data_IF_332058729472
#
_entry.id   IF_332058729472
#
_cell.length_a   1.000
_cell.length_b   1.000
_cell.length_c   1.000
_cell.angle_alpha   90.00
_cell.angle_beta   90.00
_cell.angle_gamma   90.00
#
_symmetry.space_group_name_H-M   'P 1'
#
loop_
_entity.id
_entity.type
_entity.pdbx_description
1 polymer ?
#
# COMPACT_ATOMS: atom_id res chain seq x y z
N UNK A 1 -16.79 -33.51 21.62
CA UNK A 1 -16.38 -33.32 20.24
C UNK A 1 -17.46 -32.80 19.51
N UNK A 2 -18.70 -32.81 19.59
CA UNK A 2 -19.70 -32.82 18.52
C UNK A 2 -20.19 -31.28 18.81
N UNK A 3 -20.28 -30.33 19.92
CA UNK A 3 -20.30 -29.44 19.85
C UNK A 3 -19.02 -28.17 19.10
N UNK A 4 -17.48 -29.31 19.25
CA UNK A 4 -16.58 -28.07 18.90
C UNK A 4 -16.93 -28.31 16.97
N UNK A 5 -17.43 -29.40 16.59
CA UNK A 5 -17.63 -29.86 15.20
C UNK A 5 -18.95 -28.68 14.83
N UNK A 6 -19.67 -28.55 15.35
CA UNK A 6 -21.22 -27.85 15.14
C UNK A 6 -20.38 -26.76 15.40
N UNK A 7 -19.62 -25.72 16.35
CA UNK A 7 -18.95 -24.55 16.51
C UNK A 7 -17.91 -24.10 14.92
N UNK A 8 -17.56 -25.13 14.33
CA UNK A 8 -16.61 -25.12 13.43
C UNK A 8 -17.34 -25.41 11.72
N UNK A 9 -18.42 -26.01 12.16
CA UNK A 9 -19.63 -25.72 11.10
C UNK A 9 -20.06 -24.28 10.80
N UNK A 10 -20.44 -23.79 12.04
CA UNK A 10 -21.19 -22.50 12.26
C UNK A 10 -19.87 -21.35 11.74
N UNK A 11 -19.06 -21.40 11.63
CA UNK A 11 -17.77 -20.44 11.99
C UNK A 11 -17.14 -20.52 10.18
N UNK A 12 -17.12 -22.03 9.69
CA UNK A 12 -17.27 -22.05 8.60
C UNK A 12 -19.02 -21.46 7.56
N UNK A 13 -19.95 -21.75 8.01
CA UNK A 13 -20.76 -20.60 7.06
C UNK A 13 -20.79 -19.30 7.03
N UNK A 14 -20.06 -18.78 8.41
CA UNK A 14 -20.12 -17.35 8.48
C UNK A 14 -18.98 -16.98 7.58
N UNK A 15 -18.96 -15.55 6.63
CA UNK A 15 -17.59 -15.21 5.79
C UNK A 15 -17.32 -14.06 7.11
N UNK A 16 -16.27 -14.49 7.83
CA UNK A 16 -15.23 -13.74 8.67
C UNK A 16 -14.55 -12.97 8.06
N UNK A 17 -14.12 -13.39 6.46
CA UNK A 17 -13.37 -11.83 6.02
C UNK A 17 -14.58 -10.94 5.49
N UNK A 18 -15.73 -11.25 4.99
CA UNK A 18 -16.50 -10.25 4.74
C UNK A 18 -17.09 -9.54 5.96
N UNK A 19 -16.96 -9.78 7.17
CA UNK A 19 -17.45 -9.36 8.30
C UNK A 19 -16.50 -8.29 8.75
N UNK A 20 -15.09 -8.89 8.57
CA UNK A 20 -13.82 -8.11 8.83
C UNK A 20 -13.68 -6.89 8.25
N UNK A 21 -13.75 -7.14 6.70
CA UNK A 21 -14.27 -5.75 5.97
C UNK A 21 -15.18 -4.72 6.27
N UNK A 22 -16.18 -5.31 6.76
CA UNK A 22 -17.62 -4.35 7.17
C UNK A 22 -17.21 -3.76 8.31
N UNK A 23 -16.38 -4.57 9.64
CA UNK A 23 -16.25 -3.34 10.34
C UNK A 23 -14.51 -2.76 10.66
N UNK A 24 -13.72 -3.08 9.45
CA UNK A 24 -12.97 -1.77 8.55
C UNK A 24 -13.50 -0.42 8.51
N UNK A 25 -14.78 -0.48 7.60
CA UNK A 25 -15.20 0.19 6.87
C UNK A 25 -16.41 1.26 8.45
N UNK A 26 -16.46 0.07 9.00
CA UNK A 26 -17.70 0.85 9.85
C UNK A 26 -16.67 1.79 11.40
N UNK A 27 -15.54 0.72 10.81
CA UNK A 27 -14.66 1.53 12.00
C UNK A 27 -14.10 3.29 11.48
N UNK A 28 -14.14 3.22 10.28
CA UNK A 28 -13.67 4.22 9.69
C UNK A 28 -15.07 5.16 9.56
N UNK A 29 -16.27 5.21 9.46
CA UNK A 29 -17.15 5.87 9.86
C UNK A 29 -17.35 6.38 11.31
N UNK A 30 -17.08 5.62 12.08
CA UNK A 30 -17.11 5.60 13.69
C UNK A 30 -16.00 6.93 13.96
N UNK A 31 -14.85 7.19 13.13
CA UNK A 31 -14.04 8.30 13.01
C UNK A 31 -14.39 9.32 11.79
N UNK A 32 -15.26 9.91 11.77
CA UNK A 32 -15.78 10.40 10.62
C UNK A 32 -15.66 10.35 9.55
N UNK A 33 -14.81 9.01 8.67
CA UNK A 33 -14.50 9.08 7.45
C UNK A 33 -15.98 8.83 6.57
N UNK A 34 -16.02 9.37 5.34
CA UNK A 34 -17.27 9.52 4.37
C UNK A 34 -16.60 8.67 3.46
N UNK A 35 -17.24 7.94 2.24
CA UNK A 35 -16.75 7.06 1.08
C UNK A 35 -17.67 8.23 0.17
N UNK A 36 -16.26 8.40 -0.88
CA UNK A 36 -16.34 9.38 -2.22
C UNK A 36 -16.39 8.19 -3.20
N UNK A 37 -16.56 8.83 -4.30
CA UNK A 37 -16.59 7.99 -5.88
C UNK A 37 -17.10 9.60 -6.77
N UNK A 38 -15.81 10.06 -7.43
CA UNK A 38 -15.50 10.71 -8.66
C UNK A 38 -16.10 9.83 -9.69
N UNK A 39 -16.80 10.28 -10.80
CA UNK A 39 -16.43 10.48 -12.05
C UNK A 39 -15.30 10.80 -12.82
N UNK A 40 -14.16 10.06 -13.25
CA UNK A 40 -13.12 10.99 -14.26
C UNK A 40 -13.58 9.96 -15.73
N UNK A 41 -11.90 9.36 -16.14
CA UNK A 41 -12.42 8.10 -17.16
C UNK A 41 -12.71 6.84 -16.52
N UNK A 42 -13.61 6.51 -15.20
CA UNK A 42 -14.13 5.68 -14.73
C UNK A 42 -14.43 6.17 -13.10
N UNK A 43 -15.06 4.73 -12.53
CA UNK A 43 -15.19 5.21 -10.89
C UNK A 43 -13.68 5.60 -10.08
N UNK A 44 -13.39 6.58 -9.39
CA UNK A 44 -12.28 6.52 -8.44
C UNK A 44 -12.78 6.87 -6.87
N UNK A 45 -12.34 6.01 -6.53
CA UNK A 45 -13.02 5.62 -4.82
C UNK A 45 -11.62 6.01 -3.98
N UNK A 46 -12.25 7.17 -2.60
CA UNK A 46 -11.55 7.26 -1.63
C UNK A 46 -12.78 7.23 -0.07
N UNK A 47 -12.09 7.03 0.76
CA UNK A 47 -12.54 7.05 2.22
C UNK A 47 -11.68 8.95 2.47
N UNK A 48 -12.41 9.60 3.21
CA UNK A 48 -11.88 10.68 3.58
C UNK A 48 -12.25 11.62 4.61
N UNK A 49 -12.03 12.34 5.31
CA UNK A 49 -12.43 13.13 6.42
C UNK A 49 -12.03 13.70 6.10
N UNK A 50 -13.25 15.28 5.96
CA UNK A 50 -12.82 16.45 6.24
C UNK A 50 -13.05 17.44 7.19
N UNK A 51 -12.51 17.52 8.11
CA UNK A 51 -12.49 18.53 9.82
C UNK A 51 -12.07 19.82 9.74
N UNK A 52 -11.19 19.55 9.24
CA UNK A 52 -10.53 21.42 8.70
C UNK A 52 -8.78 20.90 9.82
N UNK A 53 -8.89 19.84 9.44
CA UNK A 53 -7.51 19.57 9.88
C UNK A 53 -6.55 19.39 8.66
N UNK A 54 -5.41 19.44 9.05
CA UNK A 54 -3.94 19.35 7.71
C UNK A 54 -4.28 17.72 7.20
N UNK A 55 -4.60 17.52 5.73
CA UNK A 55 -4.88 16.72 4.96
C UNK A 55 -3.05 15.61 5.00
N UNK A 56 -3.99 14.55 5.14
CA UNK A 56 -2.43 13.18 5.04
C UNK A 56 -2.84 12.31 3.62
N UNK A 57 -2.32 12.12 2.74
CA UNK A 57 -2.42 11.66 1.72
C UNK A 57 -1.53 9.60 1.97
N UNK A 58 -2.57 9.08 1.92
CA UNK A 58 -1.96 7.42 2.21
C UNK A 58 -2.07 6.32 1.18
N UNK A 59 -1.31 6.05 0.25
CA UNK A 59 -1.18 4.99 -0.74
C UNK A 59 -0.92 3.73 -0.49
N UNK A 60 -1.59 2.88 -0.50
CA UNK A 60 -2.28 1.17 -0.23
C UNK A 60 -0.97 0.42 -1.24
N UNK A 61 -0.21 -0.70 -0.77
CA UNK A 61 0.14 -1.53 -1.73
C UNK A 61 -0.22 -2.57 -2.60
N UNK A 62 -0.36 -3.21 -3.64
CA UNK A 62 -0.39 -4.19 -4.65
C UNK A 62 -1.98 -4.97 -4.43
N UNK A 63 -1.71 -5.68 -3.24
CA UNK A 63 -3.42 -6.15 -3.01
C UNK A 63 -4.07 -5.52 -2.10
N UNK A 64 -3.56 -4.46 -2.03
CA UNK A 64 -4.31 -3.68 -0.70
C UNK A 64 -5.84 -3.03 -1.19
N UNK A 65 -6.20 -2.14 -0.12
CA UNK A 65 -7.35 -1.42 -0.47
C UNK A 65 -6.96 0.01 0.73
N UNK A 66 -7.28 1.36 0.36
CA UNK A 66 -7.21 2.28 1.74
C UNK A 66 -7.68 2.09 2.37
N UNK A 67 -8.87 1.79 2.60
CA UNK A 67 -9.21 0.71 4.12
C UNK A 67 -8.71 -0.20 4.63
N UNK A 68 -8.39 -1.35 4.27
CA UNK A 68 -7.69 -2.34 4.66
C UNK A 68 -6.32 -1.63 4.79
N UNK A 69 -5.31 -1.46 4.34
CA UNK A 69 -4.76 -0.98 4.42
C UNK A 69 -4.23 -0.09 5.73
N UNK A 70 -5.02 0.73 5.97
CA UNK A 70 -4.89 2.27 6.67
C UNK A 70 -5.40 2.76 7.60
N UNK A 71 -6.65 1.48 7.84
CA UNK A 71 -7.73 1.71 9.14
C UNK A 71 -6.75 2.06 10.62
N UNK A 72 -5.90 0.98 11.06
CA UNK A 72 -5.38 1.39 12.17
C UNK A 72 -4.25 2.53 12.34
N UNK A 73 -3.82 3.08 11.28
CA UNK A 73 -3.06 3.88 10.97
C UNK A 73 -3.87 5.58 11.30
N UNK A 74 -5.31 5.34 10.84
CA UNK A 74 -6.31 6.29 10.58
C UNK A 74 -6.98 6.73 11.97
N UNK A 75 -6.98 5.62 12.99
CA UNK A 75 -7.72 5.44 14.15
C UNK A 75 -6.45 6.50 15.14
N UNK A 76 -5.16 6.13 14.63
CA UNK A 76 -4.32 6.93 16.14
C UNK A 76 -3.80 8.62 15.21
N UNK A 77 -4.27 8.61 13.86
CA UNK A 77 -4.25 9.88 13.25
C UNK A 77 -4.87 10.76 13.55
N UNK A 78 -6.30 10.39 13.91
CA UNK A 78 -7.45 10.94 14.02
C UNK A 78 -7.90 12.52 14.52
N UNK A 79 -7.07 12.81 15.34
CA UNK A 79 -7.15 13.76 15.93
C UNK A 79 -5.82 15.02 16.00
N UNK A 80 -5.40 14.24 14.32
CA UNK A 80 -4.06 15.34 14.40
C UNK A 80 -4.33 15.62 12.71
N UNK A 81 -4.86 14.33 11.79
CA UNK A 81 -4.64 14.57 10.20
C UNK A 81 -6.24 13.90 9.96
N UNK A 82 -6.62 15.08 8.99
CA UNK A 82 -7.36 14.40 7.99
C UNK A 82 -7.39 13.55 6.86
N UNK A 83 -6.90 12.34 7.13
CA UNK A 83 -6.43 10.95 6.25
C UNK A 83 -7.06 10.92 5.12
N UNK A 84 -6.68 11.31 3.88
CA UNK A 84 -7.04 10.45 2.78
C UNK A 84 -6.60 9.51 1.87
N UNK A 85 -7.65 8.07 1.94
CA UNK A 85 -7.15 6.78 1.50
C UNK A 85 -7.65 6.71 0.50
N UNK A 86 -7.61 6.62 -0.66
CA UNK A 86 -7.49 6.00 -2.25
C UNK A 86 -7.78 4.88 -2.58
N UNK A 87 -8.78 4.13 -2.92
CA UNK A 87 -8.53 2.83 -4.17
C UNK A 87 -7.25 3.52 -4.62
N UNK A 88 -5.77 2.98 -5.51
CA UNK A 88 -5.48 3.20 -6.52
C UNK A 88 -6.48 2.63 -8.06
N UNK A 89 -6.49 2.62 -8.98
CA UNK A 89 -6.38 2.45 -10.03
C UNK A 89 -6.31 0.50 -10.18
N UNK A 90 -7.60 0.22 -10.51
CA UNK A 90 -7.29 -1.29 -10.48
C UNK A 90 -7.37 -2.41 -9.11
N UNK A 91 -7.86 -1.57 -8.33
CA UNK A 91 -7.68 -2.16 -6.91
C UNK A 91 -9.09 -1.45 -6.49
N UNK A 92 -9.60 -2.38 -4.87
CA UNK A 92 -10.97 -1.91 -4.56
C UNK A 92 -12.23 -1.38 -5.11
N UNK A 93 -12.56 -0.36 -4.93
CA UNK A 93 -14.13 0.19 -5.61
C UNK A 93 -14.19 0.95 -6.83
N UNK A 94 -12.37 1.59 -7.32
CA UNK A 94 -11.76 2.15 -7.97
C UNK A 94 -11.57 1.67 -9.28
N UNK A 95 -11.87 2.49 -10.77
CA UNK A 95 -11.55 1.89 -12.04
C UNK A 95 -11.15 1.10 -12.22
N UNK A 96 -11.21 -0.71 -13.05
CA UNK A 96 -10.41 -1.24 -13.20
C UNK A 96 -9.81 -1.27 -14.95
N UNK A 97 -8.65 -0.90 -14.74
CA UNK A 97 -8.19 -0.96 -15.97
C UNK A 97 -7.95 -2.29 -16.72
N UNK A 98 -8.95 -2.05 -18.17
CA UNK A 98 -8.99 -2.76 -18.79
C UNK A 98 -7.88 -3.21 -19.96
N UNK A 99 -7.73 -4.09 -20.51
CA UNK A 99 -6.40 -4.57 -21.24
C UNK A 99 -6.52 -3.87 -22.58
N UNK A 100 -7.49 -3.34 -22.93
CA UNK A 100 -8.05 -2.39 -24.21
C UNK A 100 -7.41 -0.96 -24.12
N UNK A 101 -6.97 -0.33 -23.26
CA UNK A 101 -6.32 0.81 -22.63
C UNK A 101 -4.87 0.63 -22.61
N UNK A 102 -4.08 1.39 -23.40
CA UNK A 102 -2.39 1.54 -23.21
C UNK A 102 -2.26 1.46 -21.47
N UNK A 103 -0.91 1.01 -21.34
CA UNK A 103 -0.90 0.18 -19.84
C UNK A 103 -0.83 1.30 -18.89
N UNK A 104 -1.19 0.41 -17.45
CA UNK A 104 -1.28 1.08 -16.10
C UNK A 104 0.07 1.52 -15.75
N UNK A 105 0.61 2.65 -16.28
CA UNK A 105 2.11 3.23 -15.40
C UNK A 105 1.88 3.67 -14.37
N UNK A 106 3.06 3.78 -13.51
CA UNK A 106 3.26 4.82 -12.21
C UNK A 106 2.66 6.30 -12.79
N UNK A 107 2.67 6.69 -13.45
CA UNK A 107 2.53 8.10 -14.36
C UNK A 107 0.55 7.79 -14.12
N UNK A 108 0.35 7.05 -14.04
CA UNK A 108 -1.26 6.91 -14.76
C UNK A 108 -1.68 6.99 -13.68
N UNK A 109 -1.01 6.84 -12.35
CA UNK A 109 -1.54 6.23 -10.91
C UNK A 109 -1.60 8.15 -10.18
N UNK A 110 -0.27 8.15 -10.57
CA UNK A 110 -0.07 9.46 -10.40
C UNK A 110 -0.54 10.87 -10.40
N UNK A 111 -1.36 10.53 -11.87
CA UNK A 111 -2.70 11.90 -12.56
C UNK A 111 -3.56 11.60 -12.60
N UNK A 112 -4.32 10.18 -11.63
CA UNK A 112 -5.35 9.59 -11.17
C UNK A 112 -5.50 10.44 -9.43
N UNK A 113 -4.14 10.33 -8.95
CA UNK A 113 -4.27 11.07 -7.41
C UNK A 113 -4.69 12.39 -7.44
N UNK A 114 -3.86 13.25 -8.29
CA UNK A 114 -3.98 14.84 -8.65
C UNK A 114 -5.53 15.12 -8.62
N UNK A 115 -5.94 14.07 -10.10
CA UNK A 115 -7.13 14.19 -10.01
C UNK A 115 -8.65 14.01 -8.86
N UNK A 116 -8.32 13.16 -7.97
CA UNK A 116 -8.90 12.92 -6.97
C UNK A 116 -8.45 13.84 -6.03
N UNK A 117 -7.44 14.06 -5.50
CA UNK A 117 -7.30 15.81 -4.98
C UNK A 117 -8.01 16.97 -5.28
N UNK A 118 -8.04 17.05 -6.44
CA UNK A 118 -8.57 18.09 -6.91
C UNK A 118 -9.85 18.23 -6.88
N UNK A 119 -10.62 17.08 -6.90
CA UNK A 119 -11.92 16.34 -6.98
C UNK A 119 -12.10 16.88 -5.55
N UNK A 120 -11.54 16.68 -4.52
CA UNK A 120 -11.88 16.67 -3.06
C UNK A 120 -11.96 18.13 -2.69
N UNK A 121 -11.07 19.54 -3.14
CA UNK A 121 -11.02 20.34 -3.48
C UNK A 121 -9.54 20.65 -2.29
N UNK A 122 -8.68 19.70 -2.13
CA UNK A 122 -6.94 19.80 -1.89
C UNK A 122 -6.37 20.22 -2.48
N UNK A 123 -6.71 21.10 -2.59
CA UNK A 123 -5.52 22.05 -3.54
C UNK A 123 -3.76 22.70 -3.33
N UNK A 124 -3.77 22.90 -1.81
CA UNK A 124 -2.44 23.02 -1.25
C UNK A 124 -1.64 21.69 -1.13
N UNK A 125 0.04 22.10 -0.84
CA UNK A 125 0.48 20.46 -1.06
C UNK A 125 -0.03 19.37 0.45
N UNK A 126 0.24 18.11 0.00
CA UNK A 126 -0.37 17.78 1.69
C UNK A 126 1.11 16.59 1.40
N UNK A 127 1.25 16.08 2.84
CA UNK A 127 2.39 14.89 2.86
C UNK A 127 1.68 13.49 2.00
N UNK A 128 2.40 13.34 1.70
CA UNK A 128 1.56 11.35 1.04
C UNK A 128 2.95 10.52 1.57
N UNK A 129 2.12 9.54 2.39
CA UNK A 129 2.88 8.13 2.13
C UNK A 129 2.48 6.86 1.49
N UNK A 130 3.34 6.16 0.87
CA UNK A 130 3.00 5.24 -0.09
C UNK A 130 4.09 3.61 0.88
N UNK A 131 2.88 2.87 0.50
CA UNK A 131 3.24 1.12 1.03
C UNK A 131 3.58 0.59 -0.52
N UNK A 132 4.75 -0.29 -0.53
CA UNK A 132 5.02 -1.38 -1.64
C UNK A 132 4.55 -0.10 -2.70
N UNK A 133 3.74 -0.92 -3.48
CA UNK A 133 3.70 -0.68 -4.87
C UNK A 133 2.93 1.27 -4.81
N UNK A 134 2.13 1.41 -3.88
CA UNK A 134 2.02 2.84 -3.57
C UNK A 134 3.03 3.70 -3.13
N UNK A 135 4.41 3.35 -3.07
CA UNK A 135 5.79 3.51 -2.38
C UNK A 135 6.42 4.29 -3.51
N UNK A 136 5.87 3.58 -5.03
CA UNK A 136 6.53 4.11 -6.36
C UNK A 136 5.55 4.78 -7.25
N UNK A 137 4.23 4.51 -6.72
CA UNK A 137 3.02 5.83 -7.13
C UNK A 137 3.76 7.30 -6.55
N UNK A 138 4.05 6.95 -5.18
CA UNK A 138 4.04 8.27 -4.17
C UNK A 138 5.54 8.99 -4.79
N UNK A 139 6.46 7.76 -5.28
CA UNK A 139 7.66 8.43 -5.61
C UNK A 139 7.49 9.61 -7.18
N UNK A 140 6.68 8.48 -7.58
CA UNK A 140 6.50 9.52 -9.01
C UNK A 140 5.48 10.27 -9.16
N UNK A 141 4.84 10.84 -7.78
CA UNK A 141 3.99 11.71 -7.84
C UNK A 141 4.14 12.61 -7.19
N UNK A 142 5.35 12.58 -6.30
CA UNK A 142 6.24 13.86 -5.74
C UNK A 142 7.37 13.86 -6.91
N UNK A 143 7.82 13.67 -7.78
CA UNK A 143 8.57 13.92 -8.76
C UNK A 143 7.64 14.93 -10.17
N UNK A 144 6.53 14.76 -10.25
CA UNK A 144 5.88 14.93 -11.32
C UNK A 144 4.51 16.04 -11.06
N UNK A 145 4.87 16.21 -9.42
CA UNK A 145 3.58 17.08 -9.09
C UNK A 145 4.32 17.78 -7.78
N UNK A 146 5.66 18.22 -7.55
CA UNK A 146 6.45 18.61 -6.38
C UNK A 146 5.51 19.26 -5.67
N UNK A 147 4.72 20.60 -6.44
CA UNK A 147 4.12 21.57 -5.87
C UNK A 147 2.90 21.23 -5.59
N UNK A 148 2.14 19.62 -5.51
CA UNK A 148 1.55 19.55 -4.76
C UNK A 148 1.69 18.50 -3.69
N UNK A 149 3.16 18.22 -3.39
CA UNK A 149 3.57 17.09 -2.22
C UNK A 149 4.24 17.86 -1.46
N UNK A 150 4.31 17.77 -0.53
CA UNK A 150 4.34 18.51 1.08
C UNK A 150 5.74 18.00 1.62
N UNK A 151 5.68 16.52 1.67
CA UNK A 151 6.78 15.45 2.43
C UNK A 151 6.58 14.24 1.37
N UNK A 152 7.51 13.52 1.06
CA UNK A 152 7.52 11.97 0.73
C UNK A 152 7.52 10.93 1.73
N UNK A 153 7.31 9.82 1.58
CA UNK A 153 7.09 9.11 3.16
C UNK A 153 7.05 7.83 2.60
N UNK A 154 8.29 7.08 1.95
CA UNK A 154 8.15 5.48 1.33
C UNK A 154 8.59 4.63 2.47
N UNK A 155 7.15 4.02 2.53
CA UNK A 155 7.60 3.01 3.26
C UNK A 155 7.31 1.18 2.85
N UNK A 156 8.14 0.77 2.95
CA UNK A 156 8.62 -0.71 2.45
C UNK A 156 8.50 -0.72 1.03
N UNK A 157 8.78 0.24 0.18
CA UNK A 157 8.50 0.85 -1.48
C UNK A 157 9.25 0.39 -2.33
N UNK A 158 7.92 0.31 -2.79
CA UNK A 158 8.71 -0.27 -4.55
C UNK A 158 8.77 1.38 -5.50
N UNK A 159 9.92 1.13 -5.81
CA UNK A 159 10.85 2.56 -6.24
C UNK A 159 12.00 2.20 -6.92
N UNK A 160 13.39 2.30 -6.56
CA UNK A 160 14.11 2.60 -7.44
C UNK A 160 15.20 0.74 -7.76
N UNK A 161 14.95 0.23 -6.52
CA UNK A 161 16.09 -0.82 -6.61
C UNK A 161 15.81 -1.95 -6.39
N UNK A 162 14.48 -2.15 -7.17
CA UNK A 162 13.62 -3.55 -7.06
C UNK A 162 13.24 -3.84 -8.18
N UNK A 163 14.30 -4.64 -9.09
CA UNK A 163 14.19 -5.34 -10.35
C UNK A 163 13.52 -7.04 -10.58
N UNK A 164 12.36 -6.98 -12.03
CA UNK A 164 12.32 -8.10 -11.64
C UNK A 164 13.24 -9.51 -11.26
N UNK A 165 14.16 -9.40 -11.75
CA UNK A 165 15.47 -10.14 -11.47
C UNK A 165 15.98 -11.00 -9.90
N UNK A 166 15.69 -8.81 -9.23
CA UNK A 166 15.83 -9.41 -7.95
C UNK A 166 14.57 -9.78 -6.93
N UNK A 167 13.07 -9.30 -7.64
CA UNK A 167 12.14 -10.25 -6.80
C UNK A 167 12.22 -11.58 -7.41
N UNK A 168 12.20 -12.13 -8.44
CA UNK A 168 12.47 -13.84 -8.81
C UNK A 168 13.25 -14.56 -8.01
N UNK A 169 14.74 -13.66 -7.44
CA UNK A 169 15.76 -14.43 -6.69
C UNK A 169 15.19 -14.76 -5.39
N UNK A 170 14.66 -13.56 -5.13
CA UNK A 170 13.61 -14.04 -3.58
C UNK A 170 12.36 -14.86 -3.52
N UNK A 171 11.62 -14.70 -4.74
CA UNK A 171 10.67 -15.91 -4.54
C UNK A 171 11.20 -17.63 -4.59
N UNK A 172 12.51 -17.87 -5.65
CA UNK A 172 13.05 -18.50 -5.38
C UNK A 172 13.71 -19.32 -4.17
N UNK A 173 14.02 -18.17 -3.83
CA UNK A 173 14.73 -18.39 -2.33
C UNK A 173 13.49 -18.92 -1.32
N UNK A 174 12.46 -18.93 -1.57
CA UNK A 174 11.32 -19.06 -0.72
C UNK A 174 10.84 -20.38 -1.42
N UNK A 175 10.87 -20.88 -2.19
CA UNK A 175 10.44 -21.71 -3.34
C UNK A 175 9.54 -22.11 -4.02
N UNK A 176 9.09 -20.51 -4.40
CA UNK A 176 8.39 -20.23 -5.62
C UNK A 176 9.27 -19.79 -6.97
N UNK A 177 8.67 -20.47 -8.44
CA UNK A 177 9.32 -20.27 -9.66
C UNK A 177 9.85 -18.51 -10.01
N UNK A 178 8.86 -18.07 -9.08
CA UNK A 178 9.24 -16.51 -9.58
C UNK A 178 8.16 -15.61 -9.25
N UNK A 179 8.39 -14.17 -8.89
CA UNK A 179 7.58 -13.42 -7.99
C UNK A 179 6.23 -12.70 -8.86
N UNK A 180 6.17 -12.97 -10.11
CA UNK A 180 5.06 -12.87 -11.06
C UNK A 180 3.98 -14.14 -10.48
N UNK A 181 4.56 -15.32 -10.40
CA UNK A 181 3.61 -16.27 -9.88
C UNK A 181 3.11 -16.45 -8.61
N UNK A 182 4.08 -15.87 -7.39
CA UNK A 182 3.51 -15.50 -6.24
C UNK A 182 1.98 -14.32 -6.57
N UNK A 183 2.70 -13.64 -6.96
CA UNK A 183 1.39 -12.10 -6.82
C UNK A 183 0.52 -12.43 -7.54
N UNK A 184 0.44 -13.51 -9.21
CA UNK A 184 -0.59 -13.54 -9.95
C UNK A 184 -2.06 -14.64 -9.10
N UNK A 185 -1.68 -14.64 -7.96
CA UNK A 185 -2.40 -15.55 -6.37
C UNK A 185 -3.44 -16.17 -7.37
N UNK A 186 -3.14 -17.33 -7.79
CA UNK A 186 -4.20 -17.85 -8.26
C UNK A 186 -5.19 -19.24 -7.87
N UNK A 187 -4.60 -19.24 -6.41
CA UNK A 187 -5.35 -19.86 -5.46
C UNK A 187 -5.21 -19.08 -3.68
N UNK A 188 -5.93 -19.83 -2.55
CA UNK A 188 -5.85 -19.31 -1.62
C UNK A 188 -4.31 -19.85 -1.04
N UNK A 189 -3.72 -20.83 -1.67
CA UNK A 189 -2.34 -21.27 -1.20
C UNK A 189 -1.48 -20.65 -1.64
N UNK A 190 -1.02 -19.77 -2.77
CA UNK A 190 -0.20 -18.55 -3.27
C UNK A 190 -0.62 -17.52 -2.50
N UNK A 191 -1.93 -17.06 -1.94
CA UNK A 191 -2.54 -16.13 -1.14
C UNK A 191 -1.35 -16.47 0.62
N UNK A 192 -1.42 -17.42 0.65
CA UNK A 192 -0.42 -17.63 1.60
C UNK A 192 0.97 -17.50 1.68
N UNK A 193 1.42 -18.28 0.68
CA UNK A 193 2.75 -17.55 0.19
C UNK A 193 2.88 -15.78 0.25
N UNK A 194 2.51 -15.38 -0.41
CA UNK A 194 2.50 -13.79 -0.18
C UNK A 194 2.43 -13.22 1.20
N UNK A 195 1.61 -13.89 1.95
CA UNK A 195 1.30 -13.16 3.15
C UNK A 195 2.53 -13.97 4.28
N UNK A 196 3.07 -14.97 3.89
CA UNK A 196 4.24 -15.27 4.58
C UNK A 196 5.36 -14.71 4.26
N UNK A 197 5.97 -13.87 3.26
CA UNK A 197 6.52 -13.05 2.85
C UNK A 197 6.42 -11.47 3.23
N UNK A 198 5.24 -11.28 3.86
CA UNK A 198 4.41 -9.77 4.18
C UNK A 198 4.61 -9.37 6.03
N UNK A 199 5.05 -10.86 6.34
CA UNK A 199 4.70 -10.84 8.41
C UNK A 199 5.79 -11.05 8.79
N UNK A 200 6.51 -10.56 9.50
CA UNK A 200 7.34 -10.72 10.58
C UNK A 200 6.97 -12.40 11.15
N UNK A 201 5.90 -12.32 11.35
CA UNK A 201 5.46 -14.03 11.36
C UNK A 201 4.30 -14.31 10.97
N UNK A 202 4.52 -16.10 10.55
CA UNK A 202 3.04 -16.43 9.54
C UNK A 202 2.31 -16.49 10.48
N UNK A 203 0.88 -15.90 9.84
CA UNK A 203 0.01 -15.99 11.21
C UNK A 203 -0.98 -17.78 10.97
N UNK A 204 -1.29 -18.23 12.03
CA UNK A 204 -2.08 -19.34 12.04
C UNK A 204 -3.52 -19.64 11.17
N UNK A 205 -3.07 -19.04 9.88
CA UNK A 205 -4.51 -18.69 9.31
C UNK A 205 -5.08 -20.45 8.91
N UNK A 206 -6.37 -20.72 9.03
CA UNK A 206 -7.05 -22.11 8.98
C UNK A 206 -7.39 -21.85 7.64
N UNK A 207 -7.30 -23.08 6.85
CA UNK A 207 -7.65 -22.97 5.68
C UNK A 207 -9.26 -22.61 4.65
N UNK A 208 -9.75 -22.94 5.67
CA UNK A 208 -11.69 -22.48 5.46
C UNK A 208 -11.34 -20.97 5.67
N UNK A 209 -10.42 -19.97 6.75
CA UNK A 209 -10.33 -18.79 6.53
C UNK A 209 -9.48 -17.77 5.47
N UNK A 210 -8.42 -18.66 5.22
CA UNK A 210 -7.87 -18.55 4.21
C UNK A 210 -8.11 -18.28 2.77
N UNK A 211 -9.07 -19.19 2.23
CA UNK A 211 -9.87 -19.48 1.38
C UNK A 211 -11.27 -17.72 1.58
N UNK A 212 -11.39 -17.87 2.60
CA UNK A 212 -12.67 -16.73 2.63
C UNK A 212 -11.97 -14.87 2.20
N UNK A 213 -10.71 -15.17 2.75
CA UNK A 213 -9.40 -13.96 2.33
C UNK A 213 -9.34 -14.18 1.10
N UNK A 214 -9.21 -15.21 0.37
CA UNK A 214 -9.25 -15.34 -1.13
C UNK A 214 -10.38 -14.80 -1.96
N UNK A 215 -11.35 -15.26 -1.29
CA UNK A 215 -12.47 -14.81 -2.10
C UNK A 215 -13.29 -13.65 -2.12
N UNK A 216 -12.98 -12.97 -0.53
CA UNK A 216 -13.30 -11.61 -0.60
C UNK A 216 -12.21 -10.66 -1.05
N UNK A 217 -10.82 -10.60 -1.29
CA UNK A 217 -9.92 -9.39 -1.26
C UNK A 217 -8.78 -9.82 -2.59
N UNK A 218 -9.03 -11.33 -2.98
CA UNK A 218 -7.58 -11.30 -4.12
C UNK A 218 -8.83 -11.64 -5.40
N UNK A 219 -9.47 -12.69 -5.16
CA UNK A 219 -9.99 -13.31 -6.56
C UNK A 219 -10.64 -12.25 -6.99
N UNK A 220 -12.16 -11.03 -6.74
CA UNK A 220 -12.09 -9.69 -7.54
C UNK A 220 -11.41 -8.78 -8.28
N UNK A 221 -10.19 -8.57 -8.06
CA UNK A 221 -9.40 -8.25 -8.08
C UNK A 221 -8.16 -8.45 -9.31
N UNK A 222 -8.03 -10.05 -9.24
CA UNK A 222 -7.43 -10.56 -10.08
C UNK A 222 -6.72 -10.37 -11.12
N UNK A 223 -7.83 -10.42 -12.35
CA UNK A 223 -7.42 -10.19 -13.85
C UNK A 223 -6.74 -8.64 -13.82
N UNK A 224 -7.46 -7.75 -13.38
CA UNK A 224 -6.56 -6.06 -13.20
C UNK A 224 -5.71 -6.08 -12.29
N UNK A 225 -5.46 -6.87 -11.83
CA UNK A 225 -3.80 -6.80 -11.16
C UNK A 225 -2.95 -7.49 -11.89
N UNK A 226 -3.35 -8.25 -11.81
CA UNK A 226 -2.78 -9.42 -13.18
C UNK A 226 -1.71 -8.27 -14.57
N UNK A 227 -2.93 -7.49 -14.67
CA UNK A 227 -2.46 -6.46 -16.11
C UNK A 227 -1.49 -5.53 -15.70
N UNK A 228 -2.02 -4.38 -14.66
CA UNK A 228 -0.83 -3.80 -14.00
C UNK A 228 0.24 -4.39 -13.63
N UNK A 229 0.62 -5.30 -12.80
CA UNK A 229 1.77 -6.17 -12.96
C UNK A 229 2.66 -7.00 -13.99
N UNK A 230 1.82 -7.17 -14.77
CA UNK A 230 2.70 -7.28 -16.15
C UNK A 230 3.34 -5.87 -17.14
N UNK A 231 1.75 -4.90 -16.74
CA UNK A 231 2.83 -3.57 -17.52
C UNK A 231 3.70 -3.20 -16.22
N UNK A 232 3.73 -3.01 -15.23
CA UNK A 232 4.80 -2.45 -14.30
C UNK A 232 6.39 -3.25 -14.41
N UNK A 233 6.12 -4.71 -14.69
CA UNK A 233 7.40 -5.67 -15.18
C UNK A 233 7.74 -4.65 -16.81
N UNK A 234 6.96 -4.70 -17.92
CA UNK A 234 7.30 -4.65 -18.88
C UNK A 234 7.93 -3.05 -19.04
N UNK A 235 8.01 -2.33 -18.07
CA UNK A 235 7.98 -0.98 -17.78
C UNK A 235 9.46 -0.60 -17.11
N UNK A 236 9.52 -1.50 -16.11
CA UNK A 236 10.79 -1.85 -15.45
C UNK A 236 11.93 -0.65 -15.23
N UNK A 237 12.48 -0.73 -16.83
CA UNK A 237 13.44 0.21 -17.29
C UNK A 237 13.12 1.61 -16.83
N UNK A 238 11.71 1.96 -16.76
CA UNK A 238 11.53 3.19 -16.33
C UNK A 238 11.71 3.50 -14.86
N UNK A 239 11.70 2.76 -14.18
CA UNK A 239 11.90 3.24 -12.73
C UNK A 239 13.11 2.28 -12.28
N UNK A 240 13.65 0.94 -12.64
CA UNK A 240 14.81 0.14 -11.93
C UNK A 240 15.91 1.17 -12.22
N UNK A 241 16.66 1.47 -11.06
CA UNK A 241 17.79 2.29 -11.19
C UNK A 241 17.75 3.83 -11.10
N UNK A 242 16.55 4.22 -11.23
CA UNK A 242 15.93 5.60 -11.71
C UNK A 242 16.65 6.30 -10.75
N UNK A 243 17.30 7.85 -10.62
CA UNK A 243 17.65 8.76 -9.67
C UNK A 243 16.50 10.14 -9.90
N UNK A 244 15.56 9.94 -9.51
CA UNK A 244 14.15 10.73 -9.28
C UNK A 244 14.78 12.13 -8.94
N UNK A 245 13.89 13.30 -9.38
CA UNK A 245 14.42 14.05 -9.04
C UNK A 245 12.97 15.00 -8.15
N UNK A 246 13.38 14.34 -7.16
CA UNK A 246 12.47 14.81 -5.55
C UNK A 246 12.71 16.20 -5.28
N UNK A 247 12.00 17.22 -5.03
CA UNK A 247 12.32 18.80 -4.70
C UNK A 247 11.74 18.92 -2.82
N UNK A 248 11.41 17.90 -2.78
CA UNK A 248 10.42 18.07 -1.69
C UNK A 248 11.35 17.21 -0.33
N UNK A 249 11.32 17.58 1.02
CA UNK A 249 11.87 15.91 1.32
C UNK A 249 11.40 14.62 1.51
N UNK A 250 12.06 13.43 1.78
CA UNK A 250 11.56 12.61 1.66
C UNK A 250 12.44 11.77 2.63
N UNK A 251 11.33 10.60 3.05
CA UNK A 251 11.80 9.84 4.28
C UNK A 251 11.69 8.40 4.18
N UNK A 252 12.51 7.17 5.13
CA UNK A 252 12.23 6.51 4.78
C UNK A 252 11.87 5.18 5.57
N UNK A 253 10.83 4.69 4.92
CA UNK A 253 10.31 3.59 6.87
C UNK A 253 10.47 2.07 6.24
N UNK A 254 10.97 1.09 7.14
CA UNK A 254 11.01 -0.19 6.40
C UNK A 254 11.14 -1.03 8.10
N UNK A 255 10.37 -2.36 7.46
CA UNK A 255 10.07 -3.27 8.41
C UNK A 255 11.41 -3.97 8.53
N UNK A 256 11.73 -4.41 9.67
CA UNK A 256 13.23 -5.25 10.26
C UNK A 256 13.35 -6.50 8.88
N UNK A 257 12.31 -7.09 9.41
CA UNK A 257 12.39 -8.67 8.25
C UNK A 257 11.41 -8.64 7.36
N UNK A 258 11.42 -6.99 6.34
CA UNK A 258 11.03 -7.27 5.10
C UNK A 258 11.05 -8.42 4.37
N UNK A 259 10.67 -9.74 3.70
CA UNK A 259 11.19 -10.28 3.26
C UNK A 259 10.48 -10.33 1.79
N UNK A 260 9.67 -9.07 1.22
CA UNK A 260 8.98 -9.12 0.04
C UNK A 260 9.78 -7.77 -0.49
N UNK A 261 10.09 -6.91 0.12
CA UNK A 261 11.19 -5.80 -0.26
C UNK A 261 12.32 -5.79 0.88
N UNK A 262 13.00 -6.01 0.74
CA UNK A 262 14.31 -5.84 1.53
C UNK A 262 14.88 -5.04 1.81
N UNK A 263 15.17 -4.94 3.14
CA UNK A 263 16.01 -3.48 3.36
C UNK A 263 17.14 -3.04 2.64
N UNK A 264 18.21 -3.94 1.72
CA UNK A 264 18.70 -4.11 1.02
C UNK A 264 18.26 -2.70 -0.12
N UNK A 265 17.32 -2.50 -0.89
CA UNK A 265 16.46 -1.95 -1.36
C UNK A 265 16.11 -0.31 -1.06
N UNK A 266 15.81 -0.28 0.28
CA UNK A 266 15.35 1.12 0.92
C UNK A 266 17.09 2.10 1.02
N UNK A 267 17.69 0.92 1.18
CA UNK A 267 19.04 1.48 1.11
C UNK A 267 19.82 1.83 0.32
N UNK A 268 19.77 1.44 -0.65
CA UNK A 268 20.30 1.74 -2.05
C UNK A 268 19.63 2.69 -2.17
N UNK A 269 18.03 3.03 -2.22
CA UNK A 269 17.26 4.41 -2.14
C UNK A 269 17.80 5.63 -1.54
N UNK A 270 18.04 5.16 -0.46
CA UNK A 270 19.57 6.19 0.64
C UNK A 270 20.20 6.89 -0.06
N UNK A 271 21.13 5.92 0.01
CA UNK A 271 22.51 6.48 -0.97
C UNK A 271 22.08 6.79 -2.15
N UNK A 272 21.43 6.28 -3.41
CA UNK A 272 21.04 6.37 -4.75
C UNK A 272 21.06 8.48 -4.72
N UNK A 273 20.15 8.64 -3.78
CA UNK A 273 19.41 10.22 -3.61
C UNK A 273 20.58 10.76 -2.74
N UNK A 274 21.69 10.39 -2.09
CA UNK A 274 22.04 11.14 -1.06
C UNK A 274 21.26 11.30 0.09
N UNK A 275 20.55 10.91 0.36
CA UNK A 275 19.77 11.34 1.78
C UNK A 275 20.20 11.40 2.96
N UNK A 276 19.60 11.99 4.27
CA UNK A 276 20.50 12.03 5.21
C UNK A 276 20.30 10.85 6.05
N UNK A 277 21.07 9.79 6.90
CA UNK A 277 20.65 8.55 7.42
C UNK A 277 19.92 9.01 8.49
N UNK A 278 19.62 10.59 9.03
CA UNK A 278 18.31 10.43 10.11
C UNK A 278 17.01 10.47 8.56
N UNK A 279 17.02 9.99 8.02
CA UNK A 279 15.45 9.75 6.98
C UNK A 279 15.62 8.54 6.82
N UNK A 280 16.32 7.73 7.60
CA UNK A 280 15.72 5.83 7.18
C UNK A 280 15.55 5.67 9.05
N UNK A 281 14.41 5.06 8.97
CA UNK A 281 13.64 4.49 10.37
C UNK A 281 13.26 2.39 9.73
N UNK A 282 14.57 1.72 10.50
CA UNK A 282 13.73 0.54 10.58
C UNK A 282 12.61 0.34 11.86
N UNK A 283 11.77 0.10 11.06
CA UNK A 283 10.57 -1.15 12.47
C UNK A 283 10.93 -2.32 12.84
N UNK A 284 11.55 -2.61 14.73
CA UNK A 284 11.86 -3.81 14.54
C UNK A 284 10.46 -4.55 14.95
N UNK A 285 10.86 -6.21 14.66
CA UNK A 285 9.97 -7.17 14.81
C UNK A 285 8.77 -7.21 14.00
N UNK A 286 8.47 -6.38 12.66
CA UNK A 286 8.05 -6.24 11.84
C UNK A 286 8.65 -6.66 10.49
N UNK A 287 7.85 -7.08 9.61
CA UNK A 287 7.99 -7.45 8.07
C UNK A 287 7.34 -5.94 7.42
N UNK A 288 6.95 -6.07 6.27
CA UNK A 288 6.41 -5.48 4.64
C UNK A 288 5.35 -4.25 5.25
N UNK A 289 4.38 -4.73 6.22
CA UNK A 289 2.73 -4.52 6.85
C UNK A 289 3.64 -4.16 8.17
N UNK A 290 4.67 -3.37 8.43
CA UNK A 290 4.50 -3.03 10.07
C UNK A 290 3.16 -1.26 10.48
N UNK A 291 2.30 -1.06 9.46
CA UNK A 291 1.42 -0.48 10.06
C UNK A 291 0.23 -1.16 10.34
N UNK A 292 0.34 -2.64 10.32
CA UNK A 292 -0.52 -3.33 10.01
C UNK A 292 -0.16 -4.46 11.82
N UNK A 293 1.03 -4.56 11.63
CA UNK A 293 1.42 -5.28 13.12
C UNK A 293 1.94 -4.47 13.84
N UNK A 294 2.65 -3.33 14.01
CA UNK A 294 2.38 -2.74 15.41
C UNK A 294 2.29 -1.54 15.01
N UNK A 295 1.19 -1.60 14.97
CA UNK A 295 0.46 0.48 14.45
C UNK A 295 0.89 1.80 14.99
N UNK A 296 1.22 1.14 16.35
CA UNK A 296 1.74 2.24 17.70
C UNK A 296 2.94 2.53 17.11
N UNK A 297 4.21 1.71 17.03
CA UNK A 297 5.04 1.87 16.65
C UNK A 297 5.54 2.70 15.22
N UNK A 298 4.65 2.01 14.37
CA UNK A 298 4.80 2.35 12.85
C UNK A 298 4.35 4.22 12.72
N UNK A 299 3.11 4.50 13.56
CA UNK A 299 2.78 6.12 13.72
C UNK A 299 3.40 6.94 14.59
N UNK A 300 4.29 6.19 15.45
CA UNK A 300 5.57 7.35 16.40
C UNK A 300 6.33 7.74 15.49
N UNK A 301 7.35 6.77 14.49
CA UNK A 301 7.95 7.19 13.33
C UNK A 301 7.01 8.01 12.71
N UNK A 302 5.77 7.72 11.83
CA UNK A 302 5.39 8.54 10.96
C UNK A 302 5.34 9.78 11.26
N UNK A 303 5.20 10.24 12.62
CA UNK A 303 4.95 11.21 13.08
C UNK A 303 6.33 12.53 13.22
N UNK A 304 6.96 11.55 13.84
CA UNK A 304 8.70 12.17 13.50
C UNK A 304 9.12 12.72 12.69
N UNK A 305 8.89 11.78 11.19
CA UNK A 305 8.64 12.48 9.90
C UNK A 305 7.82 13.16 9.38
N UNK A 306 6.78 14.01 9.81
CA UNK A 306 5.66 14.69 9.57
C UNK A 306 5.54 16.12 10.48
N UNK A 307 6.17 15.33 11.73
CA UNK A 307 6.73 17.30 11.49
C UNK A 307 8.21 17.82 12.16
N UNK A 308 8.70 16.83 11.18
CA UNK A 308 10.22 17.07 11.12
C UNK A 308 10.61 18.49 10.44
N UNK A 309 11.27 19.59 10.57
CA UNK A 309 11.49 20.67 9.82
C UNK A 309 12.27 20.27 8.82
N UNK A 310 11.73 21.01 7.88
CA UNK A 310 12.87 20.87 6.32
C UNK A 310 13.96 20.96 6.57
N UNK A 311 14.63 20.29 6.45
CA UNK A 311 16.49 20.49 6.14
C UNK A 311 16.38 21.76 4.67
N UNK A 312 16.93 22.97 5.37
CA UNK A 312 17.18 23.81 4.00
C UNK A 312 18.20 23.32 3.13
N UNK A 313 17.99 23.51 2.14
CA UNK A 313 18.85 22.87 0.99
C UNK A 313 20.43 23.53 0.99
#
# INVERSE_FOLDING_TARGET
>A
MLALALLALALSSCNLARMHGRAVERRLVRHGYTAHTYQADGPHFVWYRNTGKPPLLLLHGYTGTGALQWHKTTALLSKEFDCILPDLLSHGRSAKWDSTRSGLSLDDQAAHIITLLDSLGVRAAVPVVGNSYGGGVAARLAELHPERIERLIIYDGLVSDYSTALADSIARAHGAPSMLAVMRTPTANDLRFGIRLSLYKDPPLPGFLLKQVYREFAAPYRASQITLLKDLMAHESTFVHKRYDWRVPVYLIWGERDELIPNATGRAILERHALPETHWVTIPRTGHVANIERPKAFVAVLRSFLTASPIEP
#
